data_IF_455121123393
#
_entry.id   IF_455121123393
#
_cell.length_a   1.000
_cell.length_b   1.000
_cell.length_c   1.000
_cell.angle_alpha   90.00
_cell.angle_beta   90.00
_cell.angle_gamma   90.00
#
_symmetry.space_group_name_H-M   'P 1'
#
loop_
_entity.id
_entity.type
_entity.pdbx_description
1 polymer ?
#
# COMPACT_ATOMS: atom_id res chain seq x y z
N UNK A 1 11.85 -11.60 17.14
CA UNK A 1 12.28 -12.36 16.35
C UNK A 1 11.03 -13.40 16.00
N UNK A 2 10.73 -13.61 14.23
CA UNK A 2 9.51 -14.21 14.07
C UNK A 2 10.24 -15.53 14.13
N UNK A 3 9.34 -16.60 15.08
CA UNK A 3 9.66 -17.96 15.21
C UNK A 3 10.27 -18.76 14.15
N UNK A 4 11.06 -19.59 13.41
CA UNK A 4 11.02 -20.57 12.40
C UNK A 4 10.40 -21.03 12.08
N UNK A 5 9.31 -21.84 12.90
CA UNK A 5 7.99 -22.17 12.25
C UNK A 5 6.95 -21.21 11.89
N UNK A 6 6.74 -20.05 12.27
CA UNK A 6 6.44 -19.01 11.02
C UNK A 6 6.63 -18.80 10.00
N UNK A 7 8.49 -18.20 9.75
CA UNK A 7 8.77 -18.51 8.43
C UNK A 7 8.90 -19.72 7.81
N UNK A 8 8.60 -20.53 8.09
CA UNK A 8 8.71 -22.07 7.40
C UNK A 8 7.01 -22.14 7.01
N UNK A 9 5.77 -22.14 7.58
CA UNK A 9 4.72 -21.57 7.09
C UNK A 9 4.47 -20.84 6.27
N UNK A 10 4.96 -19.92 6.25
CA UNK A 10 5.08 -18.82 4.63
C UNK A 10 5.24 -19.05 3.81
N UNK A 11 6.68 -19.74 3.63
CA UNK A 11 7.52 -20.17 2.54
C UNK A 11 6.89 -21.44 2.02
N UNK A 12 6.41 -22.31 2.77
CA UNK A 12 5.20 -23.47 2.46
C UNK A 12 3.98 -22.89 1.58
N UNK A 13 3.09 -22.06 1.91
CA UNK A 13 2.15 -21.44 1.57
C UNK A 13 2.40 -20.82 0.10
N UNK A 14 3.37 -20.08 0.83
CA UNK A 14 4.15 -19.39 -0.61
C UNK A 14 4.27 -20.67 -1.89
N UNK A 15 4.99 -21.37 -1.62
CA UNK A 15 5.66 -22.25 -2.30
C UNK A 15 4.67 -23.10 -2.96
N UNK A 16 3.42 -23.55 -2.27
CA UNK A 16 2.30 -23.99 -2.27
C UNK A 16 1.23 -23.61 -3.28
N UNK A 17 0.84 -21.91 -3.15
CA UNK A 17 0.50 -21.01 -4.01
C UNK A 17 1.16 -21.23 -5.33
N UNK A 18 2.66 -21.11 -5.51
CA UNK A 18 3.48 -21.10 -6.95
C UNK A 18 3.02 -22.77 -7.33
N UNK A 19 2.98 -23.19 -6.91
CA UNK A 19 2.81 -24.65 -7.42
C UNK A 19 1.56 -25.08 -7.80
N UNK A 20 0.52 -24.83 -7.08
CA UNK A 20 -0.98 -24.82 -6.94
C UNK A 20 -1.76 -24.00 -8.42
N UNK A 21 -1.39 -22.39 -8.28
CA UNK A 21 -1.90 -21.70 -9.37
C UNK A 21 -0.61 -20.88 -10.04
N UNK A 22 0.63 -21.22 -9.58
CA UNK A 22 1.51 -20.70 -10.77
C UNK A 22 1.58 -21.85 -12.42
N UNK A 23 0.76 -23.03 -12.64
CA UNK A 23 0.67 -23.37 -13.61
C UNK A 23 -0.40 -22.66 -14.62
N UNK A 24 -1.69 -22.07 -13.59
CA UNK A 24 -2.08 -20.74 -14.85
C UNK A 24 -1.29 -19.33 -14.94
N UNK A 25 -0.80 -19.77 -16.16
CA UNK A 25 -0.07 -18.22 -16.43
C UNK A 25 -1.20 -17.15 -16.35
N UNK A 26 -0.64 -16.29 -15.78
CA UNK A 26 -1.70 -14.89 -14.39
C UNK A 26 -1.28 -14.03 -15.90
N UNK A 27 -2.54 -13.91 -16.87
CA UNK A 27 -2.09 -12.93 -17.94
C UNK A 27 -1.76 -11.69 -17.52
N UNK A 28 -2.44 -11.28 -16.18
CA UNK A 28 -2.19 -10.01 -15.63
C UNK A 28 -1.00 -10.07 -15.04
N UNK A 29 0.07 -10.76 -14.98
CA UNK A 29 1.54 -11.23 -14.67
C UNK A 29 2.34 -10.66 -15.95
N UNK A 30 1.97 -10.20 -17.61
CA UNK A 30 2.54 -9.58 -17.89
C UNK A 30 3.95 -8.95 -17.73
N UNK A 31 5.35 -9.67 -18.29
CA UNK A 31 6.50 -8.88 -17.83
C UNK A 31 6.39 -7.77 -18.36
N UNK A 32 5.31 -6.98 -19.37
CA UNK A 32 4.82 -5.42 -19.72
C UNK A 32 4.48 -4.80 -18.63
N UNK A 33 3.86 -5.29 -18.02
CA UNK A 33 3.03 -4.05 -16.39
C UNK A 33 3.94 -4.52 -15.29
N UNK A 34 4.67 -5.52 -15.27
CA UNK A 34 6.01 -5.70 -13.90
C UNK A 34 7.12 -4.25 -14.76
N UNK A 35 7.21 -4.43 -16.04
CA UNK A 35 8.05 -3.38 -16.71
C UNK A 35 7.61 -2.13 -16.86
N UNK A 36 6.10 -1.69 -16.61
CA UNK A 36 5.60 -0.63 -16.11
C UNK A 36 6.38 -0.24 -14.84
N UNK A 37 5.50 -1.05 -14.25
CA UNK A 37 6.02 -0.30 -12.56
C UNK A 37 7.47 -0.88 -12.12
N UNK A 38 8.24 -1.50 -12.37
CA UNK A 38 9.71 -0.89 -12.19
C UNK A 38 10.45 0.32 -12.90
N UNK A 39 10.10 0.71 -13.88
CA UNK A 39 10.11 2.37 -14.74
C UNK A 39 10.30 3.28 -13.70
N UNK A 40 9.51 2.89 -12.62
CA UNK A 40 8.47 4.07 -11.34
C UNK A 40 9.36 3.31 -10.05
N UNK A 41 10.25 2.50 -9.74
CA UNK A 41 11.02 1.61 -8.76
C UNK A 41 12.65 2.50 -8.67
N UNK A 42 12.74 2.94 -7.77
CA UNK A 42 14.14 3.25 -7.62
C UNK A 42 15.08 2.41 -7.34
N UNK A 43 16.24 2.23 -7.27
CA UNK A 43 17.13 1.38 -6.98
C UNK A 43 16.72 0.59 -5.64
N UNK A 44 16.59 -0.48 -5.33
CA UNK A 44 16.69 -1.39 -4.00
C UNK A 44 17.75 -1.30 -2.95
N UNK A 45 16.94 -0.98 -1.88
CA UNK A 45 18.07 -0.47 -0.36
C UNK A 45 17.96 -1.48 0.65
N UNK A 46 18.90 -2.33 0.63
CA UNK A 46 18.33 -3.43 1.99
C UNK A 46 18.18 -2.47 2.90
N UNK A 47 18.32 -1.34 3.65
CA UNK A 47 17.71 -0.59 5.14
C UNK A 47 17.46 0.45 4.68
N UNK A 48 16.67 1.02 5.15
CA UNK A 48 16.10 2.63 5.57
C UNK A 48 17.42 3.32 5.37
N UNK A 49 18.48 2.95 6.18
CA UNK A 49 19.26 4.18 6.50
C UNK A 49 19.99 4.29 5.33
N UNK A 50 20.32 3.82 4.54
CA UNK A 50 20.70 3.92 2.73
C UNK A 50 19.71 4.60 2.41
N UNK A 51 18.84 4.73 2.58
CA UNK A 51 18.34 5.54 2.16
C UNK A 51 18.53 7.38 1.52
N UNK A 52 19.30 7.54 0.12
CA UNK A 52 19.21 9.01 -0.12
C UNK A 52 18.10 9.59 0.05
N UNK A 53 17.59 10.62 0.64
CA UNK A 53 16.36 11.66 0.42
C UNK A 53 16.91 12.85 0.35
N UNK A 54 18.51 12.89 0.24
CA UNK A 54 18.54 14.58 -0.28
C UNK A 54 17.82 15.26 -1.17
N UNK A 55 17.75 14.29 -2.32
CA UNK A 55 16.82 15.02 -3.63
C UNK A 55 15.84 15.00 -3.66
N UNK A 56 14.99 14.79 -2.66
CA UNK A 56 13.31 14.85 -2.62
C UNK A 56 12.99 16.22 -1.37
N UNK A 57 12.31 17.75 -1.75
CA UNK A 57 12.22 18.21 -1.06
C UNK A 57 10.44 17.65 -0.45
N UNK A 58 9.34 16.51 -1.38
CA UNK A 58 8.51 15.82 -0.25
C UNK A 58 8.82 14.35 -0.11
N UNK A 59 8.49 13.87 0.77
CA UNK A 59 8.55 12.47 0.90
C UNK A 59 7.01 12.00 1.24
N UNK A 60 6.55 11.86 0.28
CA UNK A 60 4.78 10.36 -0.07
C UNK A 60 4.87 9.16 0.65
N UNK A 61 3.83 9.03 1.52
CA UNK A 61 2.78 7.86 1.98
C UNK A 61 1.82 8.01 1.39
N UNK A 62 2.41 6.35 0.58
CA UNK A 62 1.18 6.00 -0.41
C UNK A 62 -0.33 5.68 0.46
N UNK A 63 -1.28 4.93 -0.55
CA UNK A 63 -2.70 4.60 -0.08
C UNK A 63 -2.62 3.28 0.20
N UNK A 64 -2.02 2.27 0.09
CA UNK A 64 -2.56 0.89 1.06
C UNK A 64 -2.58 0.83 2.14
N UNK A 65 -2.63 -0.25 2.65
CA UNK A 65 -2.63 -0.72 3.80
C UNK A 65 -1.69 -0.67 5.16
N UNK A 66 -0.57 0.57 4.60
CA UNK A 66 0.56 0.53 5.05
C UNK A 66 0.75 0.87 6.82
N UNK A 67 -0.14 1.32 7.15
CA UNK A 67 -0.20 1.63 8.73
C UNK A 67 -0.93 0.50 9.45
N UNK A 68 -1.54 -0.47 8.76
CA UNK A 68 -1.91 -2.05 9.66
C UNK A 68 -1.04 -2.55 10.03
N UNK A 69 -0.62 -2.99 11.19
CA UNK A 69 0.07 -3.73 11.92
C UNK A 69 -0.42 -4.92 11.80
N UNK A 70 -1.66 -5.34 11.80
CA UNK A 70 -1.81 -7.03 11.09
C UNK A 70 -1.50 -7.09 9.59
N UNK A 71 -1.12 -5.78 8.70
CA UNK A 71 -0.89 -6.33 7.24
C UNK A 71 0.71 -6.21 7.41
N UNK A 72 1.04 -5.05 7.88
CA UNK A 72 2.87 -4.75 7.94
C UNK A 72 3.67 -5.87 8.87
N UNK A 73 2.82 -6.29 9.33
CA UNK A 73 3.58 -7.51 11.00
C UNK A 73 4.49 -6.42 11.74
N UNK A 74 3.25 -5.57 12.33
CA UNK A 74 3.83 -4.64 13.41
C UNK A 74 4.06 -3.08 12.43
N UNK A 75 4.88 -2.17 13.45
CA UNK A 75 4.38 -0.08 12.58
C UNK A 75 5.80 -0.59 11.65
N UNK A 76 5.87 -0.70 10.75
CA UNK A 76 7.07 -0.38 10.24
C UNK A 76 7.28 1.18 10.12
N UNK A 77 8.75 1.63 10.68
CA UNK A 77 8.98 3.28 10.60
C UNK A 77 9.42 4.08 9.06
N UNK A 78 9.69 2.92 8.03
CA UNK A 78 9.67 3.19 6.86
C UNK A 78 8.23 3.87 6.33
N UNK A 79 6.88 2.80 6.69
CA UNK A 79 6.05 3.23 6.07
C UNK A 79 5.26 4.67 6.84
N UNK A 80 5.94 4.75 7.35
CA UNK A 80 5.56 6.51 8.49
C UNK A 80 6.92 7.69 8.14
N UNK A 81 7.53 7.15 7.09
CA UNK A 81 8.83 7.77 6.44
C UNK A 81 9.49 8.33 7.50
N UNK A 82 9.80 7.52 8.53
CA UNK A 82 11.01 7.84 9.83
C UNK A 82 12.24 7.48 9.45
N UNK A 83 12.58 8.11 8.50
CA UNK A 83 13.98 8.15 7.64
C UNK A 83 14.04 9.49 6.88
N UNK A 84 15.47 9.68 6.56
CA UNK A 84 16.06 10.60 5.74
C UNK A 84 16.00 12.00 6.43
N UNK A 85 15.96 13.28 5.71
CA UNK A 85 15.87 14.53 5.73
C UNK A 85 15.41 15.53 5.01
N UNK A 86 13.97 14.73 4.35
CA UNK A 86 13.22 15.34 3.38
C UNK A 86 12.42 16.22 4.38
N UNK A 87 12.26 17.56 3.86
CA UNK A 87 11.62 18.92 4.49
C UNK A 87 10.40 18.76 4.81
N UNK A 88 9.55 17.99 4.17
CA UNK A 88 8.43 17.50 3.93
C UNK A 88 8.09 16.41 4.00
N UNK A 89 6.63 15.80 4.84
CA UNK A 89 6.28 14.58 5.17
C UNK A 89 4.74 14.52 5.26
N UNK A 90 4.24 13.78 3.91
CA UNK A 90 2.88 13.62 3.54
C UNK A 90 2.56 12.00 3.64
N UNK A 91 0.95 12.51 3.91
CA UNK A 91 -0.06 10.95 3.28
C UNK A 91 -0.74 11.10 2.72
N UNK A 92 -1.14 10.58 1.53
CA UNK A 92 -2.23 10.31 0.64
C UNK A 92 -2.76 8.97 0.85
N UNK A 93 -4.15 9.42 1.30
CA UNK A 93 -5.08 7.99 1.49
C UNK A 93 -4.76 6.61 1.63
N UNK A 94 -3.29 7.10 2.95
CA UNK A 94 -2.94 5.90 3.60
C UNK A 94 -3.74 5.36 4.55
N UNK A 95 -4.17 4.00 5.00
CA UNK A 95 -5.41 2.94 5.27
C UNK A 95 -4.50 2.41 6.11
N UNK A 96 -4.93 2.49 7.66
CA UNK A 96 -4.97 1.25 8.54
C UNK A 96 -5.51 -0.43 8.91
N UNK A 97 -5.96 -0.49 7.35
CA UNK A 97 -7.15 -1.36 7.57
C UNK A 97 -8.08 -1.51 8.40
N UNK A 98 -8.62 -2.84 8.85
CA UNK A 98 -9.49 -3.00 9.65
C UNK A 98 -8.99 -3.38 11.59
N UNK A 99 -7.92 -2.74 11.44
CA UNK A 99 -7.17 -3.44 12.63
C UNK A 99 -7.29 -2.79 14.35
N UNK A 100 -7.74 -3.65 15.08
CA UNK A 100 -7.43 -3.18 16.47
C UNK A 100 -6.23 -2.56 16.72
N UNK A 101 -5.60 -1.21 17.03
CA UNK A 101 -4.61 -0.60 18.06
C UNK A 101 -3.96 -0.76 19.31
N UNK A 102 -3.37 -1.24 20.15
CA UNK A 102 -2.94 -1.03 21.63
C UNK A 102 -2.50 0.17 21.90
N UNK A 103 -2.86 0.67 22.86
CA UNK A 103 -2.56 1.93 22.96
C UNK A 103 -1.06 2.77 23.00
N UNK A 104 0.15 1.19 22.73
CA UNK A 104 1.53 1.77 23.00
C UNK A 104 1.83 1.75 20.99
N UNK A 105 0.66 1.09 20.28
CA UNK A 105 0.50 1.30 18.80
C UNK A 105 0.10 2.88 18.79
N UNK A 106 -0.80 3.16 19.24
CA UNK A 106 -1.00 4.64 19.00
C UNK A 106 -0.66 6.02 19.13
N UNK A 107 0.50 5.37 20.71
CA UNK A 107 1.25 6.36 21.02
C UNK A 107 2.80 6.35 20.01
N UNK A 108 2.90 5.44 19.60
CA UNK A 108 4.04 5.13 18.09
C UNK A 108 3.84 5.69 17.28
N UNK A 109 2.96 5.82 17.22
CA UNK A 109 2.06 6.24 15.08
C UNK A 109 1.65 8.16 16.24
N UNK A 110 1.17 8.08 16.86
CA UNK A 110 1.15 10.02 17.24
C UNK A 110 2.93 9.87 17.02
N UNK A 111 3.69 9.51 17.64
CA UNK A 111 5.01 10.03 17.36
C UNK A 111 5.45 10.42 15.91
N UNK A 112 5.18 9.11 14.93
CA UNK A 112 5.25 9.33 13.73
C UNK A 112 4.69 10.53 13.15
N UNK A 113 3.58 10.49 12.90
CA UNK A 113 2.63 11.29 12.80
C UNK A 113 2.86 12.86 12.85
N UNK A 114 3.43 12.99 14.10
CA UNK A 114 3.89 14.37 14.71
C UNK A 114 5.24 15.04 13.77
N UNK A 115 5.50 14.10 12.61
CA UNK A 115 6.69 14.67 11.20
C UNK A 115 6.13 15.06 10.62
N UNK A 116 4.46 14.68 10.60
CA UNK A 116 4.09 14.94 8.84
C UNK A 116 3.74 16.60 8.76
N UNK A 117 3.76 16.87 7.27
CA UNK A 117 3.23 18.09 7.14
C UNK A 117 1.50 18.46 7.31
N UNK A 118 1.31 17.40 5.80
CA UNK A 118 -0.44 16.69 6.45
C UNK A 118 -0.28 15.33 6.33
N UNK A 119 -1.65 14.94 6.47
CA UNK A 119 -2.35 14.03 6.57
C UNK A 119 -3.71 13.90 5.96
N UNK A 120 -3.88 12.40 5.49
CA UNK A 120 -4.85 11.64 4.55
C UNK A 120 -4.85 10.30 4.66
N UNK A 121 -6.08 10.08 4.88
CA UNK A 121 -6.36 8.80 4.92
C UNK A 121 -7.59 8.52 4.34
N UNK A 122 -8.05 6.95 4.20
CA UNK A 122 -9.19 6.73 2.59
C UNK A 122 -10.19 6.27 3.91
N UNK A 123 -10.07 5.76 5.11
CA UNK A 123 -11.54 5.49 5.95
C UNK A 123 -11.85 6.87 6.84
N UNK A 124 -12.68 7.40 6.98
CA UNK A 124 -13.57 8.12 8.05
C UNK A 124 -12.96 7.75 9.42
N UNK A 125 -13.29 6.34 9.75
CA UNK A 125 -12.90 6.20 11.46
C UNK A 125 -11.41 5.93 11.39
N UNK A 126 -10.14 5.86 10.75
CA UNK A 126 -9.25 6.15 10.63
C UNK A 126 -8.87 7.83 11.15
N UNK A 127 -9.55 8.47 10.53
CA UNK A 127 -9.22 9.97 10.56
C UNK A 127 -9.92 10.14 11.94
N UNK A 128 -10.83 9.72 12.96
CA UNK A 128 -11.62 9.92 13.66
C UNK A 128 -10.65 9.40 15.20
N UNK A 129 -10.00 8.01 14.55
CA UNK A 129 -9.08 7.38 15.72
C UNK A 129 -7.54 8.33 15.65
N UNK A 130 -7.14 8.78 14.62
CA UNK A 130 -5.84 9.37 15.18
C UNK A 130 -6.11 10.75 14.92
N UNK A 131 -6.90 11.62 14.44
CA UNK A 131 -7.08 13.02 14.94
C UNK A 131 -7.65 12.90 16.34
N UNK A 132 -7.98 11.76 17.48
CA UNK A 132 -8.14 11.90 18.68
C UNK A 132 -6.62 11.40 19.46
N UNK A 133 -5.71 10.51 18.59
CA UNK A 133 -4.54 10.15 19.09
C UNK A 133 -3.53 11.04 18.87
N UNK A 134 -3.93 12.04 17.80
CA UNK A 134 -2.20 12.96 17.68
C UNK A 134 -2.58 14.45 17.49
N UNK A 135 -3.85 14.59 17.58
CA UNK A 135 -4.56 16.31 18.20
C UNK A 135 -4.12 17.02 17.05
N UNK A 136 -4.56 16.31 15.89
CA UNK A 136 -4.28 17.21 14.68
C UNK A 136 -5.74 17.12 13.57
N UNK A 137 -5.61 17.85 12.65
CA UNK A 137 -6.03 17.41 11.38
C UNK A 137 -5.91 16.74 10.67
N UNK A 138 -6.53 15.61 10.05
CA UNK A 138 -6.63 14.37 9.41
C UNK A 138 -7.96 14.62 8.40
N UNK A 139 -7.47 14.29 6.65
CA UNK A 139 -8.21 14.28 5.89
C UNK A 139 -8.33 13.12 5.16
N UNK A 140 -9.98 13.22 5.22
CA UNK A 140 -10.77 11.78 4.31
C UNK A 140 -10.41 12.59 2.66
N UNK A 141 -9.84 11.26 1.98
CA UNK A 141 -9.72 11.22 0.71
C UNK A 141 -10.14 9.63 0.03
N UNK A 142 -10.10 10.22 -1.26
CA UNK A 142 -10.71 8.78 -2.13
C UNK A 142 -9.11 7.91 -2.35
N UNK A 143 -9.48 7.21 -2.70
CA UNK A 143 -7.89 6.31 -2.94
C UNK A 143 -7.45 6.98 -4.45
N UNK A 144 -6.18 6.76 -4.33
CA UNK A 144 -5.57 7.56 -6.37
C UNK A 144 -6.25 7.05 -7.43
N UNK A 145 -6.62 5.80 -7.26
CA UNK A 145 -6.83 5.50 -8.47
C UNK A 145 -8.57 5.88 -8.81
N UNK A 146 -9.06 6.61 -7.69
CA UNK A 146 -10.34 7.21 -8.26
C UNK A 146 -10.31 8.50 -8.46
N UNK A 147 -8.89 9.12 -8.61
CA UNK A 147 -8.37 10.91 -9.07
C UNK A 147 -8.93 10.87 -10.76
N UNK A 148 -8.54 9.37 -11.28
CA UNK A 148 -8.71 9.21 -12.88
C UNK A 148 -10.11 9.22 -13.34
N UNK A 149 -10.50 9.72 -14.26
CA UNK A 149 -11.75 9.30 -14.97
C UNK A 149 -11.77 8.16 -15.50
N UNK A 150 -12.75 6.91 -15.61
CA UNK A 150 -12.98 5.70 -16.48
C UNK A 150 -12.04 6.24 -18.25
N UNK A 151 -12.63 7.59 -18.31
CA UNK A 151 -12.12 7.91 -19.70
C UNK A 151 -10.41 7.52 -19.44
N UNK A 152 -9.86 8.55 -18.90
CA UNK A 152 -8.25 8.69 -18.50
C UNK A 152 -8.32 7.39 -18.47
N UNK A 153 -8.47 6.69 -17.65
CA UNK A 153 -8.16 5.27 -17.38
C UNK A 153 -8.23 4.54 -19.01
N UNK A 154 -8.89 4.15 -19.39
CA UNK A 154 -9.21 3.93 -20.82
C UNK A 154 -8.28 4.10 -21.89
N UNK A 155 -8.50 5.71 -21.54
CA UNK A 155 -6.86 5.89 -22.46
C UNK A 155 -5.70 5.66 -22.22
N UNK A 156 -4.88 5.68 -21.36
CA UNK A 156 -4.09 5.21 -20.83
C UNK A 156 -3.58 3.52 -21.11
N UNK A 157 -4.42 2.72 -20.72
CA UNK A 157 -4.88 1.27 -20.58
C UNK A 157 -5.57 1.11 -21.98
N UNK A 158 -5.24 1.35 -23.39
CA UNK A 158 -6.29 1.16 -24.16
C UNK A 158 -5.96 -0.20 -24.43
N UNK A 159 -4.30 -0.39 -25.03
CA UNK A 159 -4.63 -1.95 -25.75
C UNK A 159 -4.94 -3.15 -24.79
N UNK A 160 -4.80 -2.86 -23.04
CA UNK A 160 -5.11 -3.70 -22.20
C UNK A 160 -7.30 -3.71 -22.47
N UNK A 161 -7.04 -2.70 -22.38
CA UNK A 161 -9.21 -2.97 -22.60
C UNK A 161 -9.62 -3.21 -23.99
N UNK A 162 -8.97 -3.20 -24.85
CA UNK A 162 -8.81 -3.35 -26.20
C UNK A 162 -9.04 -5.05 -26.26
N UNK A 163 -7.87 -5.24 -25.14
CA UNK A 163 -7.52 -6.96 -25.30
C UNK A 163 -8.40 -8.18 -24.75
N UNK A 164 -8.87 -7.05 -23.75
CA UNK A 164 -10.26 -8.01 -22.76
C UNK A 164 -11.50 -7.52 -22.79
N UNK A 165 -11.71 -6.73 -23.92
CA UNK A 165 -13.30 -6.15 -24.22
C UNK A 165 -14.24 -7.55 -24.58
N UNK A 166 -14.62 -7.85 -24.27
CA UNK A 166 -16.49 -8.54 -24.56
C UNK A 166 -17.13 -8.29 -24.91
N UNK A 167 -17.73 -8.42 -26.13
CA UNK A 167 -18.74 -7.98 -26.71
C UNK A 167 -20.13 -8.11 -26.31
N UNK A 168 -20.10 -9.58 -25.61
CA UNK A 168 -21.15 -9.75 -24.60
C UNK A 168 -21.40 -9.16 -23.57
N UNK A 169 -22.83 -9.55 -22.98
CA UNK A 169 -23.02 -8.82 -21.60
C UNK A 169 -22.18 -9.96 -19.82
N UNK A 170 -21.64 -9.29 -20.12
CA UNK A 170 -21.20 -10.03 -18.90
C UNK A 170 -21.51 -9.52 -17.30
N UNK A 171 -20.98 -10.80 -16.29
CA UNK A 171 -20.94 -9.91 -15.03
C UNK A 171 -19.42 -10.32 -14.26
N UNK A 172 -18.88 -9.62 -13.95
CA UNK A 172 -17.26 -9.14 -13.36
C UNK A 172 -17.59 -9.52 -11.76
N UNK A 173 -16.72 -10.74 -11.51
CA UNK A 173 -16.60 -10.92 -10.03
C UNK A 173 -15.37 -10.96 -9.45
N UNK A 174 -15.16 -10.29 -8.59
CA UNK A 174 -13.33 -10.17 -7.44
C UNK A 174 -13.60 -10.29 -6.26
N UNK A 175 -13.19 -11.62 -6.07
CA UNK A 175 -12.96 -11.82 -4.63
C UNK A 175 -11.75 -11.83 -3.91
N UNK A 176 -11.50 -10.56 -3.01
CA UNK A 176 -9.82 -10.46 -1.99
C UNK A 176 -10.76 -11.25 -1.11
N UNK A 177 -9.51 -12.67 -1.06
CA UNK A 177 -9.21 -13.19 0.41
C UNK A 177 -10.66 -14.19 0.51
N UNK A 178 -10.48 -15.10 1.49
CA UNK A 178 -11.43 -16.01 1.83
C UNK A 178 -11.70 -17.72 0.89
N UNK A 179 -11.70 -18.07 1.59
CA UNK A 179 -12.56 -19.74 0.99
C UNK A 179 -13.37 -19.71 0.37
N UNK A 180 -13.66 -19.83 -0.84
CA UNK A 180 -15.10 -20.36 -1.43
C UNK A 180 -15.58 -21.20 -1.22
#
# INVERSE_FOLDING_TARGET
>A
SIGLKTKVWHFANWALRMFVFGGLKDPCRSKHNLDLFYKNVSKRYPTVSELDTAAYDILLAGSDQIWSPDVCDGLDPAFFLDFGKADRRVSYASSVGSCKFTEMELEQISKYLSRFSAISVRELYAAELLEKTCGRDIKVVCDPTLLLSGDQWRAEFKSEFDRFRKKERYILTYFVGGNI
#
